data_IF_434587455182
#
_entry.id   IF_434587455182
#
_cell.length_a   1.000
_cell.length_b   1.000
_cell.length_c   1.000
_cell.angle_alpha   90.00
_cell.angle_beta   90.00
_cell.angle_gamma   90.00
#
_symmetry.space_group_name_H-M   'P 1'
#
loop_
_entity.id
_entity.type
_entity.pdbx_description
1 polymer ?
#
# COMPACT_ATOMS: atom_id res chain seq x y z
N UNK A 1 3.67 -14.04 6.49
CA UNK A 1 2.43 -13.43 6.66
C UNK A 1 2.07 -12.87 7.99
N UNK A 2 0.40 -12.36 7.91
CA UNK A 2 -0.18 -12.20 8.69
C UNK A 2 -1.57 -11.78 8.73
N UNK A 3 -1.88 -12.00 10.17
CA UNK A 3 -3.12 -11.91 10.53
C UNK A 3 -4.11 -11.46 11.53
N UNK A 4 -4.91 -10.74 11.34
CA UNK A 4 -5.79 -9.59 12.10
C UNK A 4 -7.82 -10.36 12.17
N UNK A 5 -7.51 -10.52 14.18
CA UNK A 5 -9.26 -10.68 14.14
C UNK A 5 -9.97 -9.33 14.57
N UNK A 6 -10.93 -9.36 14.29
CA UNK A 6 -11.92 -8.57 14.84
C UNK A 6 -12.19 -8.50 16.30
N UNK A 7 -12.75 -7.42 16.85
CA UNK A 7 -13.03 -7.69 17.92
C UNK A 7 -13.23 -5.65 18.52
N UNK A 8 -14.60 -5.99 19.38
CA UNK A 8 -15.27 -4.50 19.76
C UNK A 8 -13.94 -3.78 20.61
N UNK A 9 -13.55 -4.99 21.40
CA UNK A 9 -12.08 -3.89 22.02
C UNK A 9 -11.49 -3.50 20.96
N UNK A 10 -10.76 -3.69 20.04
CA UNK A 10 -9.72 -3.27 19.13
C UNK A 10 -10.37 -1.80 18.14
N UNK A 11 -11.92 -2.00 17.80
CA UNK A 11 -13.00 -0.65 17.56
C UNK A 11 -12.70 0.41 18.25
N UNK A 12 -13.45 0.04 19.40
CA UNK A 12 -13.04 1.21 21.04
C UNK A 12 -12.18 1.82 21.35
N UNK A 13 -10.75 0.90 20.98
CA UNK A 13 -9.64 1.74 21.11
C UNK A 13 -9.17 2.67 19.74
N UNK A 14 -9.33 2.20 18.49
CA UNK A 14 -9.44 3.09 17.77
C UNK A 14 -10.30 4.02 17.24
N UNK A 15 -11.61 3.96 17.94
CA UNK A 15 -13.10 4.80 17.84
C UNK A 15 -12.74 6.23 18.76
N UNK A 16 -11.92 5.82 19.94
CA UNK A 16 -11.45 6.53 21.61
C UNK A 16 -9.92 7.73 20.78
N UNK A 17 -9.59 6.95 19.57
CA UNK A 17 -8.08 7.90 19.17
C UNK A 17 -8.90 8.42 17.92
N UNK A 18 -10.26 8.73 17.71
CA UNK A 18 -10.86 9.32 16.20
C UNK A 18 -10.24 9.08 15.24
N UNK A 19 -9.60 7.69 15.15
CA UNK A 19 -8.87 7.93 13.60
C UNK A 19 -10.13 6.59 12.57
N UNK A 20 -11.23 6.36 13.07
CA UNK A 20 -12.46 5.63 12.51
C UNK A 20 -13.38 6.38 11.67
N UNK A 21 -13.63 6.00 10.12
CA UNK A 21 -14.78 6.22 9.38
C UNK A 21 -15.94 6.55 10.55
N UNK A 22 -16.69 7.66 10.64
CA UNK A 22 -17.96 7.80 11.11
C UNK A 22 -18.84 8.20 10.27
N UNK A 23 -18.68 8.80 8.94
CA UNK A 23 -19.47 9.01 8.24
C UNK A 23 -20.23 7.92 7.21
N UNK A 24 -20.69 7.74 6.31
CA UNK A 24 -21.54 6.58 5.72
C UNK A 24 -21.69 5.48 6.42
N UNK A 25 -22.10 5.58 7.85
CA UNK A 25 -22.75 4.68 8.26
C UNK A 25 -24.16 4.16 7.81
N UNK A 26 -24.72 4.81 6.87
CA UNK A 26 -25.96 4.71 6.13
C UNK A 26 -25.85 3.75 4.97
N UNK A 27 -24.35 4.25 4.38
CA UNK A 27 -23.82 3.49 2.88
C UNK A 27 -22.44 3.07 3.48
N UNK A 28 -22.65 1.75 4.36
CA UNK A 28 -21.02 1.45 4.66
C UNK A 28 -20.33 1.05 3.54
N UNK A 29 -20.65 0.55 2.48
CA UNK A 29 -19.64 0.62 1.10
C UNK A 29 -18.97 1.42 0.80
N UNK A 30 -19.18 2.91 0.98
CA UNK A 30 -18.56 4.31 0.48
C UNK A 30 -17.86 4.49 1.55
N UNK A 31 -17.64 3.50 2.91
CA UNK A 31 -16.85 4.30 4.03
C UNK A 31 -15.58 4.29 3.47
N UNK A 32 -14.89 3.33 3.45
CA UNK A 32 -13.35 3.70 3.11
C UNK A 32 -13.17 4.03 1.89
N UNK A 33 -11.91 5.35 1.74
CA UNK A 33 -11.81 5.84 0.96
C UNK A 33 -10.95 6.55 0.60
N UNK A 34 -9.29 5.66 0.20
CA UNK A 34 -8.80 6.37 0.65
C UNK A 34 -8.36 7.05 -0.55
N UNK A 35 -7.13 8.32 -0.31
CA UNK A 35 -7.58 9.36 -1.31
C UNK A 35 -8.20 10.86 -1.77
N UNK A 36 -9.60 10.45 -1.01
CA UNK A 36 -10.66 11.06 -0.86
C UNK A 36 -10.48 12.28 -0.36
N UNK A 37 -11.44 13.36 -0.95
CA UNK A 37 -10.97 14.54 -0.67
C UNK A 37 -12.10 14.15 0.80
N UNK A 38 -13.02 13.42 0.93
CA UNK A 38 -14.34 13.05 1.90
C UNK A 38 -13.77 12.05 2.65
N UNK A 39 -12.35 11.52 2.83
CA UNK A 39 -11.71 10.60 3.29
C UNK A 39 -11.95 10.93 5.13
N UNK A 40 -12.59 10.15 6.05
CA UNK A 40 -12.94 10.34 7.13
C UNK A 40 -12.56 9.31 8.40
N UNK A 41 -11.00 8.77 7.71
CA UNK A 41 -10.73 7.71 8.94
C UNK A 41 -10.48 6.84 8.24
N UNK A 42 -10.07 5.01 9.02
CA UNK A 42 -10.29 3.88 7.78
C UNK A 42 -10.92 3.01 8.57
N UNK A 43 -11.37 2.11 7.78
CA UNK A 43 -12.75 1.15 8.51
C UNK A 43 -11.69 -0.01 8.94
N UNK A 44 -11.80 -0.62 10.06
CA UNK A 44 -11.26 -2.32 10.31
C UNK A 44 -11.50 -3.27 9.10
N UNK A 45 -10.66 -3.64 9.07
CA UNK A 45 -10.76 -4.69 8.47
C UNK A 45 -10.18 -6.22 9.31
N UNK A 46 -10.59 -7.17 8.67
CA UNK A 46 -9.83 -8.77 9.66
C UNK A 46 -9.63 -9.67 8.44
N UNK A 47 -8.93 -10.68 9.17
CA UNK A 47 -8.55 -11.61 7.92
C UNK A 47 -7.03 -12.09 7.62
N UNK A 48 -6.52 -12.80 6.81
CA UNK A 48 -5.05 -13.44 7.34
C UNK A 48 -4.41 -13.46 5.47
N UNK A 49 -3.74 -13.31 5.65
CA UNK A 49 -2.16 -13.09 4.40
C UNK A 49 -1.34 -14.50 4.75
N UNK A 50 -0.84 -15.15 3.34
CA UNK A 50 0.03 -15.79 3.87
C UNK A 50 0.77 -16.45 2.17
N UNK A 51 2.25 -15.64 2.26
CA UNK A 51 3.22 -15.71 0.88
C UNK A 51 3.98 -16.97 1.28
N UNK A 52 4.35 -18.33 0.82
CA UNK A 52 5.09 -19.36 0.42
C UNK A 52 6.07 -18.50 -0.39
N UNK A 53 7.44 -18.22 0.61
CA UNK A 53 8.20 -18.28 0.35
C UNK A 53 10.02 -19.39 0.22
N UNK A 54 10.39 -19.35 -0.73
CA UNK A 54 11.66 -20.32 -1.09
C UNK A 54 12.64 -19.86 -2.03
N UNK A 55 13.86 -20.12 -1.73
CA UNK A 55 14.89 -19.91 -2.77
C UNK A 55 14.37 -20.33 -4.00
N UNK A 56 15.04 -19.96 -5.53
CA UNK A 56 14.48 -19.63 -6.55
C UNK A 56 15.13 -21.63 -7.13
N UNK A 57 16.25 -21.67 -6.29
CA UNK A 57 16.87 -23.02 -6.30
C UNK A 57 15.88 -24.43 -6.37
N UNK A 58 15.18 -23.98 -4.87
CA UNK A 58 14.32 -25.04 -4.05
C UNK A 58 13.10 -24.69 -5.08
N UNK A 59 12.30 -23.91 -5.91
CA UNK A 59 11.16 -23.67 -6.33
C UNK A 59 11.33 -24.65 -7.87
N UNK A 60 12.62 -24.33 -8.58
CA UNK A 60 12.89 -25.10 -9.56
C UNK A 60 13.26 -26.64 -9.88
N UNK A 61 13.86 -27.01 -8.51
CA UNK A 61 14.32 -28.41 -7.86
C UNK A 61 13.00 -29.29 -8.03
N UNK A 62 11.81 -28.69 -7.24
CA UNK A 62 10.50 -29.26 -7.46
C UNK A 62 9.49 -29.50 -8.31
N UNK A 63 9.67 -28.45 -9.29
CA UNK A 63 9.22 -27.84 -10.22
C UNK A 63 7.74 -26.82 -9.84
N UNK A 64 8.42 -26.15 -9.21
CA UNK A 64 7.17 -25.68 -8.35
C UNK A 64 6.54 -24.34 -9.41
N UNK A 65 5.23 -23.78 -9.22
CA UNK A 65 4.68 -22.44 -10.10
C UNK A 65 5.22 -21.61 -9.42
N UNK A 66 6.04 -20.42 -10.09
CA UNK A 66 6.03 -19.50 -9.21
C UNK A 66 5.46 -18.16 -9.85
N UNK A 67 4.56 -17.25 -8.92
CA UNK A 67 3.72 -16.30 -8.85
C UNK A 67 5.21 -15.02 -9.48
N UNK A 68 5.76 -14.38 -8.35
CA UNK A 68 6.63 -13.49 -8.35
C UNK A 68 7.74 -13.71 -7.95
N UNK A 69 8.74 -13.02 -7.94
CA UNK A 69 10.26 -12.65 -7.20
C UNK A 69 10.43 -11.88 -6.27
N UNK A 70 10.85 -11.58 -5.24
CA UNK A 70 10.92 -10.65 -4.15
C UNK A 70 12.10 -10.18 -4.09
N UNK A 71 12.77 -8.94 -5.08
CA UNK A 71 13.71 -8.35 -4.88
C UNK A 71 14.40 -7.54 -4.19
N UNK A 72 13.69 -7.08 -3.10
CA UNK A 72 14.33 -7.10 -1.73
C UNK A 72 12.79 -6.11 -1.21
N UNK A 73 13.86 -5.07 0.14
CA UNK A 73 12.99 -4.46 1.04
C UNK A 73 13.57 -3.52 1.95
N UNK A 74 12.91 -2.75 2.60
CA UNK A 74 13.17 -2.36 3.60
C UNK A 74 12.35 -2.11 4.87
N UNK A 75 13.05 -2.29 6.08
CA UNK A 75 12.48 -1.68 7.29
C UNK A 75 13.14 -0.50 7.87
N UNK A 76 12.11 0.77 8.63
CA UNK A 76 13.32 1.84 9.13
C UNK A 76 11.70 2.19 10.14
N UNK A 77 12.27 3.02 11.24
CA UNK A 77 11.89 4.34 11.70
C UNK A 77 12.36 5.63 11.92
N UNK A 78 10.45 6.18 11.59
CA UNK A 78 11.41 7.74 11.48
C UNK A 78 11.62 8.06 13.24
N UNK A 79 11.53 7.56 14.07
CA UNK A 79 11.72 8.09 15.57
C UNK A 79 11.10 9.23 15.85
N UNK A 80 9.96 9.38 15.71
CA UNK A 80 9.11 10.23 16.41
C UNK A 80 9.64 11.50 15.85
N UNK A 81 9.82 12.07 14.60
CA UNK A 81 10.83 13.49 14.83
C UNK A 81 10.09 13.84 13.68
N UNK A 82 10.45 15.37 13.45
CA UNK A 82 9.71 16.56 12.14
C UNK A 82 8.36 15.75 12.01
N UNK A 83 7.57 16.24 13.22
CA UNK A 83 5.81 15.75 12.21
C UNK A 83 5.72 14.11 12.62
N UNK A 84 6.28 13.22 12.61
CA UNK A 84 6.07 12.04 13.19
C UNK A 84 5.94 11.82 14.73
N UNK A 85 4.94 10.65 15.10
CA UNK A 85 4.30 10.59 16.47
C UNK A 85 3.73 9.05 16.16
N UNK A 86 3.19 8.39 17.52
CA UNK A 86 2.72 7.32 17.55
C UNK A 86 1.89 6.97 16.10
N UNK A 87 0.92 7.68 15.68
CA UNK A 87 -0.53 7.95 14.58
C UNK A 87 0.10 8.39 13.50
N UNK A 88 0.95 9.09 13.39
CA UNK A 88 1.76 9.42 12.19
C UNK A 88 2.67 9.35 11.42
N UNK A 89 3.26 8.66 10.58
CA UNK A 89 4.74 9.12 10.12
C UNK A 89 5.30 10.36 9.59
N UNK A 90 6.72 10.52 10.10
CA UNK A 90 7.54 11.28 9.48
C UNK A 90 7.84 10.78 8.24
N UNK A 91 7.61 11.83 7.04
CA UNK A 91 7.75 11.74 5.34
C UNK A 91 9.50 11.51 5.56
N UNK A 92 10.56 11.93 5.99
CA UNK A 92 11.40 11.67 6.02
C UNK A 92 11.89 10.08 5.91
N UNK A 93 11.04 9.85 7.26
CA UNK A 93 11.42 8.35 7.39
C UNK A 93 10.93 7.42 6.43
N UNK A 94 9.86 7.61 5.51
CA UNK A 94 9.08 7.16 4.78
C UNK A 94 9.65 7.39 3.43
N UNK A 95 9.83 8.36 2.56
CA UNK A 95 10.96 8.22 1.73
C UNK A 95 12.37 7.77 1.75
N UNK A 96 12.78 7.47 2.90
CA UNK A 96 14.45 6.94 3.09
C UNK A 96 13.92 5.77 3.24
N UNK A 97 12.75 5.01 3.76
CA UNK A 97 12.32 3.74 3.63
C UNK A 97 12.17 3.33 1.84
N UNK A 98 11.54 3.69 1.40
CA UNK A 98 11.04 3.59 -0.10
C UNK A 98 12.70 4.01 -1.06
N UNK A 99 13.33 4.80 -0.82
CA UNK A 99 14.45 4.67 -1.26
C UNK A 99 15.48 3.24 -0.97
N UNK A 100 15.29 3.14 0.42
CA UNK A 100 16.46 2.49 0.49
C UNK A 100 15.83 0.55 0.23
N UNK A 101 14.59 0.64 -0.33
CA UNK A 101 13.89 -0.89 -0.58
C UNK A 101 14.39 -0.56 -2.29
N UNK A 102 14.19 0.65 -2.73
CA UNK A 102 14.92 0.39 -4.07
C UNK A 102 16.73 -0.18 -4.47
N UNK A 103 16.76 0.91 -3.78
CA UNK A 103 18.24 -0.03 -3.56
C UNK A 103 18.78 -0.88 -3.29
N UNK A 104 18.18 -1.61 -2.48
CA UNK A 104 18.10 -3.41 -1.47
C UNK A 104 17.58 -3.97 -3.04
N UNK A 105 16.43 -3.71 -3.78
CA UNK A 105 16.18 -4.44 -4.66
C UNK A 105 17.15 -4.24 -5.77
N UNK A 106 18.33 -3.17 -6.06
CA UNK A 106 18.85 -2.97 -6.90
C UNK A 106 18.37 -2.85 -8.98
N UNK A 107 17.03 -1.59 -8.34
CA UNK A 107 16.33 -1.72 -9.54
C UNK A 107 16.31 0.18 -9.95
N UNK A 108 16.53 0.11 -10.47
CA UNK A 108 15.82 2.08 -11.25
C UNK A 108 14.56 2.39 -10.76
N UNK A 109 14.45 3.42 -9.72
CA UNK A 109 13.16 4.13 -9.34
C UNK A 109 11.98 4.18 -10.88
N UNK A 110 12.62 4.44 -12.10
CA UNK A 110 11.51 4.10 -13.07
C UNK A 110 11.29 2.76 -13.45
N UNK A 111 11.51 1.33 -12.95
CA UNK A 111 11.14 0.44 -13.27
C UNK A 111 10.28 -0.05 -11.99
N UNK A 112 9.37 0.83 -11.62
CA UNK A 112 8.11 0.94 -10.49
C UNK A 112 7.07 1.07 -11.73
N UNK A 113 5.99 0.25 -12.33
CA UNK A 113 5.28 0.25 -12.67
C UNK A 113 3.59 0.13 -11.80
N UNK A 114 3.76 -0.01 -10.82
CA UNK A 114 2.45 0.11 -9.57
C UNK A 114 3.03 0.39 -8.29
N UNK A 115 2.47 0.76 -7.25
CA UNK A 115 2.52 1.08 -5.90
C UNK A 115 0.92 0.57 -5.12
N UNK A 116 1.57 -0.38 -4.31
CA UNK A 116 0.13 -0.53 -3.43
C UNK A 116 0.70 0.45 -2.01
N UNK A 117 -0.26 1.17 -1.91
CA UNK A 117 0.26 2.49 -0.93
C UNK A 117 -0.20 1.69 0.60
N UNK A 118 0.07 2.30 1.77
CA UNK A 118 -0.36 1.99 2.94
C UNK A 118 -1.93 2.91 2.97
N UNK A 119 -2.11 4.12 2.57
CA UNK A 119 -2.88 4.58 2.22
C UNK A 119 -4.58 4.45 2.63
N UNK A 120 -4.78 5.01 4.04
CA UNK A 120 -5.59 4.19 5.08
C UNK A 120 -6.91 5.65 4.91
N UNK A 121 -7.55 6.40 4.16
CA UNK A 121 -8.35 7.01 3.88
C UNK A 121 -8.73 8.03 5.12
N UNK A 122 -7.06 8.63 5.34
CA UNK A 122 -6.90 9.46 6.40
C UNK A 122 -6.17 10.74 6.11
N UNK A 123 -6.18 11.65 6.54
CA UNK A 123 -5.48 12.68 6.26
C UNK A 123 -4.02 12.87 6.06
N UNK A 124 -3.30 11.45 6.37
CA UNK A 124 -2.07 10.87 5.76
C UNK A 124 -1.99 10.94 4.52
N UNK A 125 -2.46 9.91 3.96
CA UNK A 125 -2.63 9.77 2.21
C UNK A 125 -2.67 10.48 1.36
N UNK A 126 -2.41 12.20 1.34
CA UNK A 126 -1.99 13.19 0.34
C UNK A 126 -0.27 13.29 1.45
N UNK A 127 0.19 13.22 1.66
CA UNK A 127 1.49 13.23 2.12
C UNK A 127 2.17 11.75 1.95
N UNK A 128 1.59 10.77 2.28
CA UNK A 128 1.72 9.39 1.85
C UNK A 128 2.36 9.67 -0.21
N UNK A 129 1.12 9.92 -1.00
CA UNK A 129 1.53 10.36 -2.13
C UNK A 129 2.70 11.37 -2.34
N UNK A 130 2.60 12.28 -2.03
CA UNK A 130 3.61 13.33 -1.94
C UNK A 130 5.33 12.71 -1.93
N UNK A 131 5.11 11.78 -0.61
CA UNK A 131 6.01 11.28 -0.14
C UNK A 131 6.87 9.97 -1.78
N UNK A 132 5.71 9.36 -1.91
CA UNK A 132 6.32 8.33 -3.15
C UNK A 132 6.92 9.33 -4.06
N UNK A 133 6.19 10.47 -4.66
CA UNK A 133 6.45 11.37 -5.91
C UNK A 133 8.05 11.54 -5.50
N UNK A 134 8.19 12.10 -4.07
CA UNK A 134 9.70 12.53 -3.63
C UNK A 134 10.90 11.69 -3.77
N UNK A 135 10.60 9.89 -3.40
CA UNK A 135 11.12 9.51 -3.15
C UNK A 135 11.76 8.41 -4.47
N UNK A 136 10.56 8.15 -4.99
CA UNK A 136 11.16 8.06 -6.60
C UNK A 136 11.23 9.05 -7.40
N UNK A 137 11.45 10.08 -7.19
CA UNK A 137 11.77 11.47 -8.06
C UNK A 137 10.86 11.47 -9.14
N UNK A 138 9.45 10.83 -9.19
CA UNK A 138 8.73 11.01 -10.17
C UNK A 138 7.91 11.76 -10.55
N UNK A 139 7.65 12.92 -11.76
CA UNK A 139 6.58 13.83 -11.98
C UNK A 139 4.97 13.00 -12.05
N UNK A 140 4.48 13.92 -12.58
CA UNK A 140 2.70 13.46 -11.86
C UNK A 140 2.20 12.97 -13.87
N UNK A 141 3.41 12.89 -14.45
CA UNK A 141 3.02 12.45 -15.96
C UNK A 141 3.76 10.75 -16.10
N UNK A 142 4.92 10.88 -15.02
CA UNK A 142 5.42 9.54 -15.13
C UNK A 142 5.01 8.92 -13.93
N UNK A 143 4.10 9.43 -12.39
CA UNK A 143 3.89 8.74 -11.49
C UNK A 143 3.22 7.55 -11.64
N UNK A 144 3.49 6.12 -11.54
CA UNK A 144 3.29 4.69 -11.29
C UNK A 144 1.93 4.83 -10.80
N UNK A 145 1.20 3.95 -11.47
CA UNK A 145 -0.06 3.47 -10.52
C UNK A 145 -0.08 3.42 -9.08
N UNK A 146 -1.09 3.87 -8.82
CA UNK A 146 -1.26 3.74 -7.57
C UNK A 146 -2.62 3.36 -6.59
N UNK A 147 -2.94 2.79 -6.06
CA UNK A 147 -4.05 1.73 -5.21
C UNK A 147 -3.79 1.48 -3.59
N UNK A 148 -4.71 1.72 -3.34
CA UNK A 148 -5.74 1.31 -2.01
C UNK A 148 -6.28 -0.21 -1.71
N UNK A 149 -6.18 -1.32 -1.66
CA UNK A 149 -6.39 -2.50 -1.38
C UNK A 149 -7.69 -2.52 -0.60
N UNK A 150 -7.24 -1.10 0.42
CA UNK A 150 -8.29 -1.05 1.57
C UNK A 150 -9.50 -0.01 1.52
N UNK A 151 -9.55 0.25 -0.06
CA UNK A 151 -10.79 0.40 -0.23
C UNK A 151 -11.67 -0.43 -0.45
N UNK A 152 -11.36 -1.56 -0.53
CA UNK A 152 -12.11 -2.88 -1.24
C UNK A 152 -12.46 -3.53 0.10
N UNK A 153 -11.81 -3.24 1.43
CA UNK A 153 -11.64 -4.59 2.59
C UNK A 153 -10.97 -4.03 3.58
N UNK A 154 -11.34 -3.11 3.95
CA UNK A 154 -11.07 -1.54 5.08
C UNK A 154 -9.33 -2.19 5.42
N UNK A 155 -8.64 -1.39 6.16
CA UNK A 155 -7.94 -1.88 7.11
C UNK A 155 -7.95 -2.98 8.03
N UNK A 156 -7.12 -4.27 7.67
CA UNK A 156 -6.52 -5.34 8.42
C UNK A 156 -5.62 -5.62 9.28
N UNK A 157 -5.12 -4.47 9.82
CA UNK A 157 -4.42 -3.75 10.69
C UNK A 157 -3.09 -4.77 10.20
N UNK A 158 -2.75 -6.00 11.47
CA UNK A 158 -1.51 -6.82 11.53
C UNK A 158 -1.77 -7.91 10.32
N UNK A 159 -2.86 -7.93 9.60
CA UNK A 159 -2.60 -8.12 8.40
C UNK A 159 -3.04 -8.44 7.35
N UNK A 160 -2.75 -6.34 7.49
CA UNK A 160 -3.06 -5.68 6.14
C UNK A 160 -1.62 -6.01 4.89
N UNK A 161 -0.60 -5.81 5.75
CA UNK A 161 0.87 -6.24 4.87
C UNK A 161 1.12 -7.72 4.29
N UNK A 162 0.70 -8.64 4.91
CA UNK A 162 0.20 -9.73 3.96
C UNK A 162 -0.64 -9.99 3.29
N UNK A 163 -1.94 -9.64 3.31
CA UNK A 163 -3.00 -9.66 2.46
C UNK A 163 -3.11 -8.97 0.97
N UNK A 164 -2.49 -7.30 1.37
CA UNK A 164 -1.76 -6.69 0.52
C UNK A 164 -0.59 -7.23 -0.21
N UNK A 165 -0.04 -7.60 0.16
CA UNK A 165 1.05 -8.19 -0.52
C UNK A 165 0.76 -9.58 -1.65
N UNK A 166 -0.11 -10.82 -1.13
CA UNK A 166 -1.08 -11.52 -2.04
C UNK A 166 -1.48 -10.54 -3.22
N UNK A 167 -2.25 -9.58 -2.77
CA UNK A 167 -2.90 -8.75 -4.14
C UNK A 167 -1.78 -8.38 -5.20
N UNK A 168 -0.26 -7.86 -4.49
CA UNK A 168 0.29 -7.51 -5.15
C UNK A 168 0.69 -8.81 -6.31
N UNK A 169 1.24 -10.05 -5.91
CA UNK A 169 1.80 -10.85 -6.55
C UNK A 169 0.44 -11.36 -7.45
N UNK A 170 -1.10 -11.42 -7.00
CA UNK A 170 -1.50 -11.64 -8.00
C UNK A 170 -1.82 -10.94 -9.19
N UNK A 171 -1.80 -9.36 -8.86
CA UNK A 171 -1.70 -8.01 -9.55
C UNK A 171 -0.61 -8.09 -10.97
N UNK A 172 0.79 -8.80 -10.02
CA UNK A 172 1.83 -9.01 -11.07
C UNK A 172 1.60 -9.84 -11.79
N UNK A 173 0.71 -10.86 -12.02
CA UNK A 173 0.76 -12.56 -12.62
C UNK A 173 -0.44 -12.37 -13.40
N UNK A 174 -1.66 -11.61 -13.02
CA UNK A 174 -2.59 -11.38 -14.13
C UNK A 174 -2.64 -10.50 -14.61
N UNK A 175 -1.59 -9.51 -14.66
CA UNK A 175 -1.45 -8.12 -15.72
C UNK A 175 -2.16 -7.22 -15.41
N UNK A 176 -2.79 -6.78 -14.27
CA UNK A 176 -3.49 -5.37 -14.10
C UNK A 176 -3.24 -4.88 -12.76
N UNK A 177 -3.71 -3.81 -12.94
CA UNK A 177 -4.05 -2.91 -10.94
C UNK A 177 -5.46 -2.66 -11.06
N UNK A 178 -5.61 -3.22 -10.00
CA UNK A 178 -7.42 -3.27 -9.46
C UNK A 178 -7.21 -1.63 -8.91
N UNK A 179 -8.47 -1.45 -8.71
CA UNK A 179 -9.13 0.11 -8.44
C UNK A 179 -8.77 0.56 -6.93
N UNK A 180 -8.32 1.83 -6.68
CA UNK A 180 -9.10 2.44 -5.59
C UNK A 180 -10.47 2.51 -5.66
N UNK A 181 -11.39 2.27 -5.40
CA UNK A 181 -12.77 2.32 -5.16
C UNK A 181 -13.00 3.90 -4.08
N UNK A 182 -14.34 4.17 -4.48
CA UNK A 182 -14.82 5.55 -3.55
C UNK A 182 -13.50 6.83 -3.45
N UNK A 183 -13.14 6.84 -4.12
CA UNK A 183 -12.20 8.43 -4.70
C UNK A 183 -12.54 8.48 -5.98
N UNK A 184 -14.17 9.51 -6.22
CA UNK A 184 -14.04 9.71 -7.06
C UNK A 184 -14.17 11.43 -6.80
N UNK A 185 -13.89 11.87 -5.65
CA UNK A 185 -13.44 12.98 -5.39
C UNK A 185 -12.02 13.14 -4.81
N UNK A 186 -11.01 12.72 -5.54
CA UNK A 186 -9.61 12.86 -5.42
C UNK A 186 -9.14 13.97 -4.66
N UNK A 187 -8.40 13.46 -3.58
CA UNK A 187 -7.91 14.83 -2.68
C UNK A 187 -7.39 16.42 -3.03
N UNK A 188 -7.40 17.28 -3.44
CA UNK A 188 -6.88 18.29 -4.24
C UNK A 188 -5.29 18.74 -3.90
N UNK A 189 -4.72 18.37 -2.59
CA UNK A 189 -2.95 18.01 -2.71
C UNK A 189 -2.77 17.12 -3.48
N UNK A 190 -3.09 16.25 -4.25
CA UNK A 190 -2.94 14.78 -4.99
C UNK A 190 -3.71 14.83 -6.13
N UNK A 191 -4.31 15.83 -6.63
CA UNK A 191 -5.14 16.04 -7.90
C UNK A 191 -4.23 15.71 -8.63
N UNK A 192 -3.04 16.48 -9.00
CA UNK A 192 -1.86 16.15 -10.17
C UNK A 192 -1.57 14.82 -10.28
N UNK A 193 -1.85 14.04 -9.53
CA UNK A 193 -1.43 12.71 -9.72
C UNK A 193 -2.72 12.14 -9.76
N UNK A 194 -4.17 12.00 -9.80
CA UNK A 194 -5.36 11.54 -10.31
C UNK A 194 -5.68 10.36 -11.76
N UNK A 195 -4.55 11.31 -12.59
CA UNK A 195 -4.26 9.57 -13.98
C UNK A 195 -3.41 8.62 -13.32
N UNK A 196 -3.36 8.42 -12.31
CA UNK A 196 -2.12 7.44 -11.47
C UNK A 196 -2.88 6.68 -11.01
N UNK A 197 -4.41 7.09 -10.40
CA UNK A 197 -5.50 6.29 -9.58
C UNK A 197 -6.73 5.67 -10.59
N UNK A 198 -6.43 4.24 -10.18
CA UNK A 198 -7.36 3.17 -11.02
C UNK A 198 -8.70 3.55 -10.53
N UNK A 199 -9.89 4.16 -10.58
CA UNK A 199 -10.73 3.59 -10.58
C UNK A 199 -12.05 2.46 -10.91
N UNK A 200 -11.32 2.13 -11.59
CA UNK A 200 -11.70 0.63 -12.66
C UNK A 200 -10.53 -0.26 -12.76
N UNK A 201 -10.95 -1.85 -12.90
CA UNK A 201 -9.57 -2.35 -12.89
C UNK A 201 -8.84 -1.90 -14.26
N UNK A 202 -7.38 -1.84 -13.96
CA UNK A 202 -6.75 -1.16 -15.23
C UNK A 202 -5.68 -2.64 -15.55
N UNK A 203 -5.92 -2.57 -16.55
CA UNK A 203 -5.06 -4.29 -17.83
C UNK A 203 -4.12 -3.28 -17.49
N UNK A 204 -2.78 -3.78 -17.61
CA UNK A 204 -1.49 -3.54 -17.44
C UNK A 204 -0.80 -4.44 -18.36
N UNK A 205 -0.43 -4.78 -19.69
CA UNK A 205 0.03 -5.95 -20.34
C UNK A 205 1.53 -6.26 -19.35
N UNK A 206 2.23 -4.60 -19.61
CA UNK A 206 3.73 -4.45 -19.41
C UNK A 206 4.04 -4.27 -17.91
N UNK A 207 2.89 -4.64 -17.01
CA UNK A 207 3.04 -4.84 -15.97
C UNK A 207 4.23 -5.75 -15.10
N UNK A 208 5.25 -5.25 -14.59
CA UNK A 208 6.56 -5.93 -13.94
C UNK A 208 6.80 -5.87 -12.88
N UNK A 209 7.15 -4.80 -12.08
CA UNK A 209 7.24 -4.29 -10.80
C UNK A 209 6.25 -3.71 -10.34
N UNK A 210 6.34 -4.10 -8.86
CA UNK A 210 5.02 -3.19 -7.50
C UNK A 210 6.14 -3.12 -5.97
N UNK A 211 5.98 -2.07 -5.78
CA UNK A 211 6.09 -1.79 -4.61
C UNK A 211 5.13 -1.88 -3.75
N UNK A 212 5.11 -2.59 -2.66
CA UNK A 212 4.16 -2.78 -1.58
C UNK A 212 4.47 -1.84 -0.43
N UNK A 213 4.25 -1.06 0.14
CA UNK A 213 4.56 -0.48 1.54
C UNK A 213 3.33 -0.58 3.02
N UNK A 214 3.83 -0.25 3.98
CA UNK A 214 3.35 0.20 5.19
C UNK A 214 3.91 0.52 5.94
N UNK A 215 3.15 1.91 6.84
CA UNK A 215 3.47 3.03 7.36
C UNK A 215 2.38 3.02 8.58
N UNK A 216 3.32 2.32 9.55
CA UNK A 216 2.66 2.19 10.65
C UNK A 216 2.37 2.66 12.15
N UNK A 217 1.75 2.76 13.22
CA UNK A 217 1.72 3.46 14.37
C UNK A 217 3.33 3.21 15.11
N UNK A 218 3.85 3.93 15.58
CA UNK A 218 5.18 3.97 16.05
C UNK A 218 6.26 4.06 14.96
N UNK A 219 5.54 5.07 13.87
CA UNK A 219 6.26 5.91 12.93
C UNK A 219 7.36 4.41 12.11
N UNK A 220 6.61 3.40 12.57
CA UNK A 220 7.72 2.24 11.87
C UNK A 220 7.11 2.33 10.36
N UNK A 221 7.77 2.00 9.34
CA UNK A 221 8.01 1.79 7.81
C UNK A 221 8.40 0.51 7.45
N UNK A 222 7.92 -0.23 6.00
CA UNK A 222 8.20 -0.81 5.61
C UNK A 222 8.02 -1.29 4.13
N UNK A 223 9.00 -1.04 3.20
CA UNK A 223 8.64 -1.48 1.97
C UNK A 223 8.96 -2.83 1.41
N UNK A 224 8.53 -3.62 0.50
CA UNK A 224 8.54 -4.82 -0.33
C UNK A 224 8.40 -4.73 -2.00
N UNK A 225 9.58 -5.21 -2.45
CA UNK A 225 9.71 -5.21 -3.72
C UNK A 225 9.22 -6.53 -4.79
N UNK A 226 8.16 -6.13 -5.25
CA UNK A 226 8.12 -7.44 -5.96
C UNK A 226 7.76 -7.63 -7.58
N UNK A 227 8.82 -8.57 -8.15
CA UNK A 227 8.75 -8.68 -9.74
C UNK A 227 8.32 -9.93 -9.90
N UNK A 228 7.26 -9.61 -11.71
CA UNK A 228 6.64 -11.00 -12.26
C UNK A 228 7.35 -11.64 -12.43
N UNK A 229 7.32 -12.65 -12.35
CA UNK A 229 8.37 -14.04 -12.90
C UNK A 229 7.66 -14.26 -14.43
N UNK A 230 8.77 -14.50 -15.43
CA UNK A 230 8.78 -14.55 -16.91
C UNK A 230 8.97 -16.20 -16.20
N UNK A 231 8.25 -16.81 -17.27
CA UNK A 231 8.39 -18.41 -17.58
C UNK A 231 9.01 -18.35 -18.45
#
# INVERSE_FOLDING_TARGET
>A
GGTEGSSHYAWAGFDSMRVLCRAHNDEPEKASRPMSASAGGFVPGSGAGILHVESLESAQARGARIYAEILGGAINCGGHRRGGSMTAPNAEGVQRCIRAAVVDAAIDPDEVDAISGHLTATGADPKEVASWAKALQRSPETFPAITSTKSMIGHALGAAGALESVACVLMLRERFVHPSINCEDVHPEIEKYAGSIPHVVREMPELNTMIKAGFGFGDVNACAIFRRWAD
#
